data_IF_267315859349
#
_entry.id   IF_267315859349
#
_cell.length_a   1.000
_cell.length_b   1.000
_cell.length_c   1.000
_cell.angle_alpha   90.00
_cell.angle_beta   90.00
_cell.angle_gamma   90.00
#
_symmetry.space_group_name_H-M   'P 1'
#
loop_
_entity.id
_entity.type
_entity.pdbx_description
1 polymer ?
#
# COMPACT_ATOMS: atom_id res chain seq x y z
N UNK A 1 -16.51 7.74 -14.66
CA UNK A 1 -16.82 8.07 -13.38
C UNK A 1 -17.58 6.75 -12.92
N UNK A 2 -16.94 6.21 -11.89
CA UNK A 2 -15.60 6.18 -10.92
C UNK A 2 -15.39 4.74 -10.64
N UNK A 3 -14.52 4.80 -9.49
CA UNK A 3 -14.12 3.72 -9.10
C UNK A 3 -13.30 2.92 -9.60
N UNK A 4 -12.15 2.88 -9.85
CA UNK A 4 -11.05 2.13 -9.62
C UNK A 4 -11.03 1.56 -8.31
N UNK A 5 -11.36 0.37 -8.22
CA UNK A 5 -11.48 -0.81 -7.67
C UNK A 5 -10.35 -1.08 -6.84
N UNK A 6 -9.47 0.34 -6.49
CA UNK A 6 -8.83 0.01 -5.18
C UNK A 6 -9.10 -0.57 -4.20
N UNK A 7 -7.82 -2.00 -4.15
CA UNK A 7 -8.39 -3.18 -3.60
C UNK A 7 -8.63 -3.01 -1.94
N UNK A 8 -9.93 -3.38 -1.15
CA UNK A 8 -9.60 -3.02 -0.13
C UNK A 8 -8.65 -3.29 1.24
N UNK A 9 -7.94 -2.29 1.87
CA UNK A 9 -6.61 -2.91 2.55
C UNK A 9 -6.83 -3.96 3.21
N UNK A 10 -6.40 -5.01 2.83
CA UNK A 10 -6.58 -6.41 3.58
C UNK A 10 -5.55 -6.51 4.48
N UNK A 11 -5.07 -5.64 4.66
CA UNK A 11 -3.74 -5.52 6.30
C UNK A 11 -4.21 -4.23 6.83
N UNK A 12 -5.00 -4.32 8.11
CA UNK A 12 -4.94 -3.49 9.53
C UNK A 12 -3.80 -3.69 10.30
N UNK A 13 -2.83 -4.29 9.59
CA UNK A 13 -1.01 -4.07 10.06
C UNK A 13 -0.63 -3.53 9.34
N UNK A 14 0.94 -3.16 10.46
CA UNK A 14 1.86 -2.05 10.05
C UNK A 14 2.49 -2.74 8.57
N UNK A 15 2.81 -2.34 6.93
CA UNK A 15 2.97 -2.36 6.17
C UNK A 15 4.65 -3.41 6.01
N UNK A 16 5.05 -3.19 7.42
CA UNK A 16 6.28 -4.29 6.74
C UNK A 16 5.78 -5.44 7.98
N UNK A 17 4.71 -5.98 8.26
CA UNK A 17 4.05 -7.18 8.93
C UNK A 17 3.06 -7.77 7.78
N UNK A 18 2.77 -6.92 6.58
CA UNK A 18 2.44 -7.62 5.49
C UNK A 18 3.34 -8.89 4.69
N UNK A 19 2.55 -10.01 4.04
CA UNK A 19 2.68 -10.62 3.41
C UNK A 19 3.93 -9.91 2.73
N UNK A 20 4.98 -10.45 1.95
CA UNK A 20 6.26 -10.07 1.20
C UNK A 20 5.75 -9.98 -0.32
N UNK A 21 4.54 -10.57 -0.72
CA UNK A 21 4.22 -10.51 -2.28
C UNK A 21 3.44 -9.34 -1.92
N UNK A 22 2.66 -8.65 -0.91
CA UNK A 22 1.93 -7.51 -0.88
C UNK A 22 2.96 -6.22 -0.48
N UNK A 23 4.01 -6.42 -0.01
CA UNK A 23 4.75 -5.47 0.56
C UNK A 23 5.57 -4.48 -0.94
N UNK A 24 5.37 -3.16 -0.86
CA UNK A 24 4.99 -2.34 -1.83
C UNK A 24 6.14 -2.54 -2.13
N UNK A 25 7.25 -2.42 -1.84
CA UNK A 25 8.59 -2.17 -1.90
C UNK A 25 9.14 -3.41 -3.10
N UNK A 26 8.89 -4.80 -2.51
CA UNK A 26 8.70 -6.15 -2.44
C UNK A 26 7.99 -6.00 -4.26
N UNK A 27 7.01 -6.32 -4.16
CA UNK A 27 5.98 -5.78 -4.87
C UNK A 27 6.07 -5.23 -6.65
N UNK A 28 7.26 -4.16 -6.17
CA UNK A 28 8.01 -2.89 -7.76
C UNK A 28 8.93 -3.56 -7.72
N UNK A 29 9.57 -4.44 -6.61
CA UNK A 29 10.90 -5.02 -7.53
C UNK A 29 10.72 -6.20 -7.94
N UNK A 30 9.78 -7.37 -7.89
CA UNK A 30 9.35 -8.29 -8.68
C UNK A 30 7.94 -8.48 -9.71
N UNK A 31 7.40 -7.16 -9.90
CA UNK A 31 6.83 -7.12 -10.61
C UNK A 31 6.24 -5.59 -11.90
N UNK A 32 7.54 -5.05 -11.44
CA UNK A 32 7.32 -4.04 -11.63
C UNK A 32 6.11 -2.66 -11.65
N UNK A 33 6.30 -1.07 -11.47
CA UNK A 33 5.54 -0.03 -11.21
C UNK A 33 3.87 -0.34 -11.65
N UNK A 34 3.64 -1.03 -12.75
CA UNK A 34 1.94 -1.18 -13.31
C UNK A 34 1.43 -2.03 -11.94
N UNK A 35 2.12 -2.53 -11.16
CA UNK A 35 0.84 -3.69 -10.38
C UNK A 35 0.62 -2.52 -8.93
N UNK A 36 1.37 -1.26 -9.01
CA UNK A 36 1.02 -0.76 -7.58
C UNK A 36 -0.19 -0.37 -7.75
N UNK A 37 -0.68 -0.27 -6.79
CA UNK A 37 -1.97 0.79 -6.67
C UNK A 37 -1.24 2.49 -6.82
N UNK A 38 -2.40 3.34 -6.73
CA UNK A 38 -1.88 4.90 -6.16
C UNK A 38 -1.84 5.20 -4.62
N UNK A 39 -2.09 4.46 -4.21
CA UNK A 39 -1.65 4.33 -2.33
C UNK A 39 -0.46 3.85 -1.98
N UNK A 40 -0.14 2.40 -2.56
CA UNK A 40 1.51 1.79 -2.71
C UNK A 40 2.28 2.58 -2.87
N UNK A 41 2.02 3.75 -4.42
CA UNK A 41 3.12 4.15 -5.36
C UNK A 41 3.71 5.36 -4.11
N UNK A 42 2.48 5.91 -3.90
CA UNK A 42 1.85 7.01 -2.23
C UNK A 42 3.22 6.76 -0.97
N UNK A 43 2.59 6.13 -1.04
CA UNK A 43 3.67 4.86 0.44
C UNK A 43 5.01 4.92 0.15
N UNK A 44 5.32 4.44 -0.86
CA UNK A 44 7.12 4.66 -1.02
C UNK A 44 7.47 5.69 -1.78
N UNK A 45 7.27 6.88 -2.42
CA UNK A 45 7.37 7.94 -2.23
C UNK A 45 7.76 8.79 -0.51
N UNK A 46 6.66 8.75 -0.30
CA UNK A 46 6.92 8.96 1.58
C UNK A 46 7.06 8.37 2.07
N UNK A 47 8.20 7.66 2.17
CA UNK A 47 8.69 6.32 2.86
C UNK A 47 8.00 5.73 4.17
N UNK A 48 6.53 6.33 4.08
CA UNK A 48 6.22 5.78 5.12
C UNK A 48 4.95 5.75 4.83
N UNK A 49 3.83 4.71 4.72
CA UNK A 49 2.30 4.79 4.66
C UNK A 49 1.52 5.62 5.31
N UNK A 50 0.20 5.86 4.94
CA UNK A 50 -0.81 6.91 5.65
C UNK A 50 -0.93 6.36 6.81
N UNK A 51 -1.56 7.39 7.86
CA UNK A 51 -1.96 7.25 9.25
C UNK A 51 -3.55 7.68 9.25
N UNK A 52 -4.06 7.03 9.06
CA UNK A 52 -5.84 6.92 9.01
C UNK A 52 -6.01 6.95 11.10
N UNK A 53 -7.04 7.87 11.06
CA UNK A 53 -6.79 8.59 12.67
C UNK A 53 -7.23 7.83 13.76
N UNK A 54 -7.21 6.43 13.64
CA UNK A 54 -7.83 5.68 14.46
C UNK A 54 -7.10 3.95 14.77
N UNK A 55 -5.75 4.08 14.59
CA UNK A 55 -4.57 2.82 14.25
C UNK A 55 -3.20 3.02 13.70
N UNK A 56 -2.23 2.00 14.01
CA UNK A 56 -1.13 2.09 13.41
C UNK A 56 -0.99 1.97 11.53
N UNK A 57 -0.30 2.91 10.84
CA UNK A 57 -0.26 3.38 9.84
C UNK A 57 -0.98 2.16 8.81
N UNK A 58 -2.19 2.93 7.98
CA UNK A 58 -2.26 1.83 6.94
C UNK A 58 -2.51 3.10 5.54
N UNK A 59 -1.57 2.03 4.59
CA UNK A 59 -1.52 2.81 2.77
C UNK A 59 -2.24 3.38 2.42
N UNK A 60 -3.67 3.63 3.06
CA UNK A 60 -5.09 4.08 2.35
C UNK A 60 -5.35 5.17 3.27
N UNK A 61 -5.04 6.78 3.17
CA UNK A 61 -6.00 7.30 3.42
C UNK A 61 -5.05 8.69 2.85
#
# INVERSE_FOLDING_TARGET
MDGSEEPALLYHVPIHEWDESDQPREKLLKHGPTVLSDAEVLALLLGSGTRTNDGPVSAVE
#
